data_IF_591589203956
#
_entry.id   IF_591589203956
#
_cell.length_a   1.000
_cell.length_b   1.000
_cell.length_c   1.000
_cell.angle_alpha   90.00
_cell.angle_beta   90.00
_cell.angle_gamma   90.00
#
_symmetry.space_group_name_H-M   'P 1'
#
loop_
_entity.id
_entity.type
_entity.pdbx_description
1 polymer ?
#
# COMPACT_ATOMS: atom_id res chain seq x y z
N UNK A 1 -29.95 16.42 11.48
CA UNK A 1 -29.57 16.21 10.52
C UNK A 1 -28.53 15.58 10.41
N UNK A 2 -28.84 14.38 10.16
CA UNK A 2 -27.51 13.04 9.76
C UNK A 2 -27.40 12.77 8.25
N UNK A 3 -26.43 13.11 7.88
CA UNK A 3 -25.99 13.03 6.69
C UNK A 3 -25.36 11.54 6.47
N UNK A 4 -26.33 11.14 5.24
CA UNK A 4 -25.71 9.76 5.16
C UNK A 4 -24.48 9.45 4.02
N UNK A 5 -23.91 8.88 4.59
CA UNK A 5 -22.87 7.93 3.82
C UNK A 5 -23.25 6.87 3.28
N UNK A 6 -23.78 6.66 1.98
CA UNK A 6 -23.74 5.61 1.13
C UNK A 6 -22.60 4.74 1.28
N UNK A 7 -21.58 4.40 2.35
CA UNK A 7 -21.06 3.20 2.44
C UNK A 7 -20.84 1.51 1.76
N UNK A 8 -20.41 2.05 0.54
CA UNK A 8 -20.28 0.23 0.12
C UNK A 8 -21.22 -0.73 1.22
N UNK A 9 -21.69 -2.01 0.37
CA UNK A 9 -21.85 -3.02 1.90
C UNK A 9 -20.88 -3.93 2.00
N UNK A 10 -19.73 -3.64 1.52
CA UNK A 10 -18.38 -4.01 1.76
C UNK A 10 -17.93 -3.93 3.28
N UNK A 11 -17.83 -5.00 4.18
CA UNK A 11 -17.55 -5.10 5.50
C UNK A 11 -15.90 -4.92 5.47
N UNK A 12 -15.40 -3.86 6.10
CA UNK A 12 -13.90 -3.91 6.17
C UNK A 12 -13.15 -3.84 7.45
N UNK A 13 -12.02 -4.44 8.18
CA UNK A 13 -11.82 -4.77 9.14
C UNK A 13 -11.12 -3.22 9.76
N UNK A 14 -11.66 -2.55 10.86
CA UNK A 14 -10.71 -2.02 11.67
C UNK A 14 -9.11 -2.18 11.83
N UNK A 15 -8.34 -0.06 12.03
CA UNK A 15 -6.71 -0.64 12.25
C UNK A 15 -6.72 -1.77 13.38
N UNK A 16 -7.33 -1.48 14.30
CA UNK A 16 -7.18 -2.83 15.86
C UNK A 16 -7.27 -3.92 15.54
N UNK A 17 -8.38 -4.31 14.64
CA UNK A 17 -8.65 -5.62 14.41
C UNK A 17 -7.53 -6.41 13.52
N UNK A 18 -6.61 -5.12 12.09
CA UNK A 18 -5.48 -5.40 11.22
C UNK A 18 -4.73 -5.89 12.41
N UNK A 19 -4.56 -5.14 12.92
CA UNK A 19 -3.22 -5.17 13.90
C UNK A 19 -3.09 -6.65 14.81
N UNK A 20 -4.14 -6.51 15.37
CA UNK A 20 -4.59 -7.63 16.34
C UNK A 20 -4.40 -9.63 15.36
N UNK A 21 -4.81 -9.33 14.05
CA UNK A 21 -4.97 -10.23 13.21
C UNK A 21 -3.61 -10.34 12.39
N UNK A 22 -2.39 -9.58 12.11
CA UNK A 22 -1.35 -9.48 11.31
C UNK A 22 -0.71 -10.93 11.36
N UNK A 23 -0.25 -11.43 12.41
CA UNK A 23 0.55 -12.32 12.29
C UNK A 23 -0.42 -13.65 11.36
N UNK A 24 -1.72 -13.86 11.53
CA UNK A 24 -2.81 -14.89 10.78
C UNK A 24 -2.87 -14.69 9.35
N UNK A 25 -3.12 -12.99 9.31
CA UNK A 25 -3.11 -12.62 7.89
C UNK A 25 -1.87 -13.06 7.16
N UNK A 26 -0.88 -12.87 7.58
CA UNK A 26 0.79 -13.25 6.99
C UNK A 26 1.35 -14.86 6.94
N UNK A 27 0.57 -15.13 8.02
CA UNK A 27 1.01 -16.71 7.86
C UNK A 27 -0.03 -17.85 7.08
N UNK A 28 -1.35 -17.55 7.49
CA UNK A 28 -2.38 -18.17 6.92
C UNK A 28 -2.74 -18.07 5.72
N UNK A 29 -2.75 -16.35 4.88
CA UNK A 29 -3.10 -15.93 4.06
C UNK A 29 -2.23 -15.46 3.05
N UNK A 30 -1.12 -15.31 3.32
CA UNK A 30 0.12 -15.30 2.46
C UNK A 30 0.02 -14.07 2.40
N UNK A 31 -0.82 -12.51 3.27
CA UNK A 31 -0.92 -11.04 3.01
C UNK A 31 0.25 -10.40 2.61
N UNK A 32 0.74 -9.79 1.97
CA UNK A 32 2.20 -9.45 1.69
C UNK A 32 2.81 -8.23 2.81
N UNK A 33 3.65 -8.14 3.38
CA UNK A 33 3.74 -6.71 4.04
C UNK A 33 4.50 -5.72 3.41
N UNK A 34 4.17 -4.49 3.89
CA UNK A 34 4.60 -3.35 2.66
C UNK A 34 5.91 -2.97 3.12
N UNK A 35 6.46 -2.83 2.06
CA UNK A 35 8.01 -2.08 1.32
C UNK A 35 8.98 -1.53 2.66
N UNK A 36 7.99 -0.45 2.99
CA UNK A 36 8.52 0.67 3.91
C UNK A 36 8.12 0.50 5.14
N UNK A 37 6.71 0.05 5.57
CA UNK A 37 6.55 0.24 7.16
C UNK A 37 6.52 -1.32 7.68
N UNK A 38 6.72 -2.33 7.08
CA UNK A 38 7.02 -3.57 7.12
C UNK A 38 5.34 -4.52 7.53
N UNK A 39 4.43 -3.59 7.50
CA UNK A 39 2.81 -3.82 8.14
C UNK A 39 2.45 -4.64 7.26
N UNK A 40 1.14 -5.57 7.63
CA UNK A 40 -0.01 -6.23 6.52
C UNK A 40 -0.51 -5.36 5.64
N UNK A 41 -0.40 -5.90 4.47
CA UNK A 41 -0.92 -5.45 2.92
C UNK A 41 -2.32 -5.90 3.02
N UNK A 42 -3.68 -5.29 4.11
CA UNK A 42 -4.64 -6.00 3.76
C UNK A 42 -5.59 -6.10 2.53
N UNK A 43 -5.16 -4.56 2.01
CA UNK A 43 -5.87 -3.90 0.29
C UNK A 43 -5.08 -3.89 -0.53
N UNK A 44 -5.07 -5.26 -1.57
CA UNK A 44 -4.37 -5.41 -2.27
C UNK A 44 -4.97 -3.89 -3.74
N UNK A 45 -5.93 -3.66 -3.48
CA UNK A 45 -6.68 -2.60 -4.58
C UNK A 45 -6.42 -0.89 -4.18
N UNK A 46 -5.81 -0.89 -2.94
CA UNK A 46 -5.23 0.02 -2.84
C UNK A 46 -3.72 0.40 -1.92
N UNK A 47 -2.97 -0.57 -2.54
CA UNK A 47 -1.96 -0.17 -2.06
C UNK A 47 -1.15 -0.39 -3.74
N UNK A 48 -0.07 0.71 -3.34
CA UNK A 48 0.76 0.73 -4.71
C UNK A 48 1.61 -0.46 -4.78
N UNK A 49 1.65 -1.10 -5.93
CA UNK A 49 2.30 -2.20 -6.55
C UNK A 49 3.06 -1.95 -7.27
N UNK A 50 4.45 -2.33 -7.38
CA UNK A 50 5.55 -2.65 -8.54
C UNK A 50 5.17 -3.63 -9.21
N UNK A 51 5.01 -3.27 -10.42
CA UNK A 51 4.64 -4.20 -11.71
C UNK A 51 5.99 -5.15 -11.98
N UNK A 52 7.09 -4.47 -11.55
CA UNK A 52 8.16 -5.32 -11.96
C UNK A 52 8.59 -6.50 -10.63
N UNK A 53 8.50 -6.05 -9.81
CA UNK A 53 8.86 -6.84 -8.43
C UNK A 53 7.46 -7.36 -7.77
N UNK A 54 5.95 -6.95 -7.88
CA UNK A 54 5.46 -7.22 -6.84
C UNK A 54 5.01 -6.55 -5.02
N UNK A 55 6.32 -6.21 -4.85
CA UNK A 55 6.07 -5.45 -3.83
C UNK A 55 4.84 -4.65 -3.44
N UNK A 56 4.43 -4.82 -2.76
CA UNK A 56 3.26 -3.72 -2.35
C UNK A 56 3.69 -2.66 -1.04
N UNK A 57 3.25 -2.00 -1.09
CA UNK A 57 3.21 -0.08 -0.49
C UNK A 57 2.03 0.37 -0.18
N UNK A 58 1.78 0.66 1.23
CA UNK A 58 0.29 1.54 1.54
C UNK A 58 0.24 2.37 0.78
N UNK A 59 -0.69 3.12 0.46
CA UNK A 59 -0.87 4.40 0.16
C UNK A 59 -0.66 5.60 0.22
N UNK A 60 -0.67 5.28 1.73
CA UNK A 60 -0.12 6.46 2.95
C UNK A 60 1.28 6.50 2.78
N UNK A 61 1.63 5.06 3.07
CA UNK A 61 3.50 4.97 3.02
C UNK A 61 3.93 5.67 2.15
N UNK A 62 3.36 5.60 0.68
CA UNK A 62 3.75 6.24 -0.40
C UNK A 62 3.61 7.64 -0.32
N UNK A 63 2.42 8.03 -0.48
CA UNK A 63 2.03 9.28 -0.35
C UNK A 63 3.11 9.96 0.86
N UNK A 64 3.60 9.49 1.63
CA UNK A 64 4.60 10.14 2.32
C UNK A 64 5.96 9.99 1.70
N UNK A 65 6.30 9.14 1.29
CA UNK A 65 7.38 8.74 0.45
C UNK A 65 7.35 9.84 -0.79
N UNK A 66 6.13 10.19 -1.50
CA UNK A 66 6.64 10.53 -2.41
C UNK A 66 6.69 12.61 -2.19
N UNK A 67 6.28 12.89 -1.39
CA UNK A 67 6.18 14.50 -0.68
C UNK A 67 7.77 14.29 -0.09
N UNK A 68 8.16 13.29 0.04
CA UNK A 68 9.92 13.85 0.81
C UNK A 68 10.72 13.55 -0.43
N UNK A 69 10.63 13.01 -1.44
CA UNK A 69 11.56 13.28 -2.77
C UNK A 69 11.03 14.44 -3.49
N UNK A 70 11.84 14.95 -3.93
CA UNK A 70 12.08 16.24 -5.05
C UNK A 70 11.82 15.85 -6.73
N UNK A 71 12.41 14.09 -6.94
CA UNK A 71 12.21 13.94 -8.33
C UNK A 71 10.79 13.23 -8.18
N UNK A 72 10.58 13.33 -9.87
CA UNK A 72 9.13 13.38 -10.25
C UNK A 72 9.12 11.42 -10.35
N UNK A 73 10.21 10.90 -10.68
CA UNK A 73 10.14 9.16 -10.64
C UNK A 73 11.14 8.86 -9.03
N UNK A 74 10.67 7.84 -8.83
CA UNK A 74 10.94 7.20 -7.52
C UNK A 74 11.91 6.25 -7.64
N UNK A 75 12.68 5.37 -7.37
CA UNK A 75 13.18 3.93 -7.50
C UNK A 75 12.31 3.08 -6.75
N UNK A 76 11.68 1.95 -6.86
CA UNK A 76 11.43 1.14 -6.03
C UNK A 76 11.89 0.84 -4.89
N UNK A 77 10.61 1.24 -3.22
CA UNK A 77 11.15 0.97 -2.61
C UNK A 77 11.62 -0.53 -1.89
N UNK A 78 11.12 -1.30 -2.71
CA UNK A 78 11.18 -2.75 -2.65
C UNK A 78 12.60 -2.85 -3.33
N UNK A 79 13.65 -2.11 -3.94
CA UNK A 79 15.25 -2.30 -4.65
C UNK A 79 16.07 -3.07 -3.65
N UNK A 80 16.10 -2.77 -2.35
CA UNK A 80 16.82 -3.40 -1.09
C UNK A 80 16.34 -4.82 -0.76
N UNK A 81 15.13 -5.12 -0.97
CA UNK A 81 14.25 -6.42 -0.55
C UNK A 81 14.32 -6.92 -1.33
N UNK A 82 14.10 -6.77 -3.24
CA UNK A 82 14.08 -7.89 -4.57
C UNK A 82 15.56 -7.66 -5.36
N UNK A 83 15.73 -6.48 -5.20
CA UNK A 83 17.23 -5.90 -6.20
C UNK A 83 16.36 -5.13 -7.32
N UNK A 84 15.07 -4.79 -7.51
CA UNK A 84 14.41 -3.81 -8.19
C UNK A 84 14.96 -2.81 -8.57
N UNK A 85 15.11 -2.24 -9.74
CA UNK A 85 15.00 -0.72 -9.99
C UNK A 85 14.12 -0.48 -10.83
N UNK A 86 13.07 -0.54 -10.70
CA UNK A 86 11.95 -0.53 -11.28
C UNK A 86 11.49 1.23 -11.11
N UNK A 87 11.12 1.79 -11.75
CA UNK A 87 10.96 3.35 -11.38
C UNK A 87 9.13 3.98 -11.37
N UNK A 88 9.09 4.12 -10.26
CA UNK A 88 7.68 4.83 -10.04
C UNK A 88 6.87 6.57 -10.47
N UNK A 89 6.78 6.53 -11.46
CA UNK A 89 6.19 8.21 -11.77
C UNK A 89 5.04 8.52 -10.70
N UNK A 90 5.58 9.74 -9.53
CA UNK A 90 4.33 10.36 -9.10
C UNK A 90 2.75 10.12 -9.63
N UNK A 91 2.58 10.74 -10.58
CA UNK A 91 1.54 11.48 -11.91
C UNK A 91 1.00 9.78 -11.78
N UNK A 92 1.71 9.01 -12.35
CA UNK A 92 1.07 7.66 -12.78
C UNK A 92 0.64 6.89 -11.63
N UNK A 93 0.93 7.23 -10.20
CA UNK A 93 -0.05 6.23 -8.77
C UNK A 93 -1.18 7.44 -8.57
N UNK A 94 -0.66 8.81 -8.60
CA UNK A 94 -1.66 9.50 -7.93
C UNK A 94 -3.31 9.34 -8.85
N UNK A 95 -2.95 9.11 -10.18
CA UNK A 95 -4.28 8.85 -10.87
C UNK A 95 -5.09 7.56 -11.09
N UNK A 96 -3.83 6.50 -10.63
CA UNK A 96 -4.43 4.80 -10.30
C UNK A 96 -5.57 5.06 -8.88
N UNK A 97 -5.22 6.30 -7.93
CA UNK A 97 -5.89 6.26 -6.40
C UNK A 97 -6.81 7.74 -6.81
N UNK A 98 -6.89 8.20 -7.89
CA UNK A 98 -8.06 9.30 -7.37
C UNK A 98 -9.06 9.10 -7.93
#
# INVERSE_FOLDING_TARGET
>A
MFRTLQKDDTIRLAPRAIAELEPVLTWKYGCPNCALCQRVVVRKSAAVTCDFCNVHIHKHCWTKLAAGCEADEITCPGSALSGCNGMFSKSDVAERFS
#
